data_IF_594085415139
#
_entry.id   IF_594085415139
#
_cell.length_a   1.000
_cell.length_b   1.000
_cell.length_c   1.000
_cell.angle_alpha   90.00
_cell.angle_beta   90.00
_cell.angle_gamma   90.00
#
_symmetry.space_group_name_H-M   'P 1'
#
loop_
_entity.id
_entity.type
_entity.pdbx_description
1 polymer ?
#
# COMPACT_ATOMS: atom_id res chain seq x y z
N UNK A 1 -7.36 12.79 3.39
CA UNK A 1 -8.00 12.54 1.73
C UNK A 1 -9.25 13.27 2.03
N UNK A 2 -10.52 13.35 2.73
CA UNK A 2 -11.46 14.14 2.63
C UNK A 2 -11.50 15.21 3.92
N UNK A 3 -12.03 16.49 4.06
CA UNK A 3 -12.44 17.42 4.92
C UNK A 3 -11.01 18.39 5.56
N UNK A 4 -11.51 18.97 5.81
CA UNK A 4 -10.82 20.84 6.62
C UNK A 4 -10.89 21.35 5.68
N UNK A 5 -11.06 22.80 5.48
CA UNK A 5 -10.88 24.15 5.12
C UNK A 5 -9.46 24.40 4.49
N UNK A 6 -9.39 24.37 3.05
CA UNK A 6 -8.24 24.40 2.55
C UNK A 6 -7.31 23.12 2.30
N UNK A 7 -6.28 23.33 1.51
CA UNK A 7 -5.58 22.11 1.00
C UNK A 7 -4.98 21.47 2.09
N UNK A 8 -5.47 20.59 3.08
CA UNK A 8 -4.86 20.22 4.64
C UNK A 8 -4.91 18.58 4.33
N UNK A 9 -3.90 18.19 4.33
CA UNK A 9 -3.79 16.46 4.57
C UNK A 9 -4.49 15.64 5.36
N UNK A 10 -5.47 16.09 6.06
CA UNK A 10 -6.27 15.53 7.13
C UNK A 10 -5.77 14.84 7.61
N UNK A 11 -4.59 14.35 8.52
CA UNK A 11 -4.19 13.91 9.40
C UNK A 11 -3.88 12.42 9.40
N UNK A 12 -4.53 11.84 8.12
CA UNK A 12 -4.09 10.51 8.27
C UNK A 12 -3.43 10.00 7.10
N UNK A 13 -2.57 8.52 7.32
CA UNK A 13 -2.03 7.91 6.50
C UNK A 13 -2.16 7.73 4.90
N UNK A 14 -1.40 7.89 3.88
CA UNK A 14 -2.25 7.83 2.97
C UNK A 14 -2.77 6.83 2.58
N UNK A 15 -4.07 6.67 1.86
CA UNK A 15 -4.50 5.19 1.82
C UNK A 15 -5.42 5.69 0.43
N UNK A 16 -5.77 4.09 -0.41
CA UNK A 16 -6.48 4.18 -1.20
C UNK A 16 -7.95 4.67 -0.99
N UNK A 17 -8.77 5.16 -1.71
CA UNK A 17 -10.06 5.63 -1.11
C UNK A 17 -11.28 4.42 -0.61
N UNK A 18 -10.74 2.97 -0.74
CA UNK A 18 -10.99 1.91 0.24
C UNK A 18 -10.26 1.59 1.49
N UNK A 19 -9.16 2.40 1.80
CA UNK A 19 -8.69 2.08 2.79
C UNK A 19 -7.20 1.45 3.08
N UNK A 20 -7.32 1.21 1.58
CA UNK A 20 -5.71 0.47 1.15
C UNK A 20 -4.38 1.10 1.16
N UNK A 21 -3.51 1.03 2.35
CA UNK A 21 -2.56 1.75 2.03
C UNK A 21 -1.29 1.81 0.56
N UNK A 22 -1.58 3.03 1.00
CA UNK A 22 -0.24 3.33 -0.47
C UNK A 22 1.21 3.58 -0.22
N UNK A 23 1.59 4.08 0.54
CA UNK A 23 2.83 3.93 0.83
C UNK A 23 3.93 2.73 1.78
N UNK A 24 4.77 1.66 0.24
CA UNK A 24 5.46 0.60 0.92
C UNK A 24 4.49 -0.77 0.84
N UNK A 25 3.34 -0.76 1.07
CA UNK A 25 2.31 -1.53 1.29
C UNK A 25 2.45 -2.83 0.35
N UNK A 26 2.45 -3.80 0.59
CA UNK A 26 2.58 -5.29 -0.88
C UNK A 26 1.15 -5.84 -0.56
N UNK A 27 0.60 -5.67 -1.34
CA UNK A 27 -1.25 -6.15 -1.97
C UNK A 27 -1.43 -7.44 -1.83
N UNK A 28 0.16 -7.87 -2.23
CA UNK A 28 0.26 -9.90 -2.66
C UNK A 28 0.07 -10.56 -1.06
N UNK A 29 -0.58 -10.98 -1.13
CA UNK A 29 -0.62 -11.95 0.35
C UNK A 29 -0.91 -13.72 0.11
N UNK A 30 -1.02 -14.30 -1.48
CA UNK A 30 -1.28 -15.48 -1.86
C UNK A 30 -0.23 -16.30 -1.56
N UNK A 31 -0.12 -17.57 -0.45
CA UNK A 31 1.40 -18.38 -0.41
C UNK A 31 1.48 -19.56 -1.09
N UNK A 32 0.40 -19.76 -1.76
CA UNK A 32 0.30 -20.79 -2.67
C UNK A 32 1.74 -20.34 -3.62
N UNK A 33 1.71 -18.95 -4.48
CA UNK A 33 2.27 -18.94 -5.56
C UNK A 33 3.58 -18.39 -4.95
N UNK A 34 3.77 -17.91 -3.69
CA UNK A 34 4.99 -17.61 -3.09
C UNK A 34 6.22 -18.72 -3.74
N UNK A 35 6.11 -20.08 -3.65
CA UNK A 35 7.21 -20.89 -3.67
C UNK A 35 7.79 -20.98 -5.37
N UNK A 36 6.83 -20.25 -6.21
CA UNK A 36 7.30 -20.28 -7.56
C UNK A 36 8.00 -19.11 -7.68
N UNK A 37 8.34 -18.32 -6.99
CA UNK A 37 8.85 -17.17 -6.71
C UNK A 37 10.60 -17.30 -7.35
N UNK A 38 11.17 -17.42 -8.12
CA UNK A 38 12.59 -17.35 -8.45
C UNK A 38 13.44 -16.37 -7.52
N UNK A 39 13.20 -15.09 -8.00
CA UNK A 39 13.57 -13.93 -7.62
C UNK A 39 12.49 -12.47 -6.96
N UNK A 40 13.29 -12.09 -5.97
CA UNK A 40 12.05 -10.83 -5.61
C UNK A 40 12.66 -9.36 -5.94
N UNK A 41 12.58 -8.20 -6.09
CA UNK A 41 12.68 -7.66 -7.11
C UNK A 41 13.59 -6.50 -5.80
N UNK A 42 13.25 -6.91 -4.15
CA UNK A 42 14.06 -5.98 -3.12
C UNK A 42 15.58 -7.26 -2.84
N UNK A 43 15.31 -8.34 -3.27
CA UNK A 43 16.65 -9.10 -3.29
C UNK A 43 17.83 -8.93 -3.54
N UNK A 44 18.62 -8.77 -3.40
CA UNK A 44 20.25 -8.37 -3.73
C UNK A 44 20.61 -9.36 -3.77
#
# INVERSE_FOLDING_TARGET
>A
HGGGEGKTSGGRHPVSPWGMPTKGFKTRKNKRTNDLIIRRRKAK
#
